data_IF_754609727842
#
_entry.id   IF_754609727842
#
_cell.length_a   1.000
_cell.length_b   1.000
_cell.length_c   1.000
_cell.angle_alpha   90.00
_cell.angle_beta   90.00
_cell.angle_gamma   90.00
#
_symmetry.space_group_name_H-M   'P 1'
#
loop_
_entity.id
_entity.type
_entity.pdbx_description
1 polymer ?
#
# COMPACT_ATOMS: atom_id res chain seq x y z
N UNK A 1 -1.43 13.41 15.73
CA UNK A 1 -1.00 12.95 15.91
C UNK A 1 0.02 12.37 15.21
N UNK A 2 0.87 11.48 15.32
CA UNK A 2 1.86 10.74 14.45
C UNK A 2 0.60 9.58 13.58
N UNK A 3 1.52 9.76 12.76
CA UNK A 3 0.76 8.57 11.83
C UNK A 3 1.24 7.04 12.32
N UNK A 4 0.09 6.07 12.10
CA UNK A 4 0.56 4.77 12.53
C UNK A 4 1.45 3.86 11.00
N UNK A 5 2.05 3.62 11.03
CA UNK A 5 1.88 2.92 9.94
C UNK A 5 1.86 1.44 9.68
N UNK A 6 1.00 0.77 10.73
CA UNK A 6 0.11 -0.19 10.82
C UNK A 6 -1.36 0.35 10.46
N UNK A 7 -1.81 1.03 10.59
CA UNK A 7 -3.09 1.87 10.24
C UNK A 7 -3.28 1.58 8.73
N UNK A 8 -3.66 0.91 8.42
CA UNK A 8 -3.68 0.36 6.90
C UNK A 8 -5.35 1.11 6.32
N UNK A 9 -6.19 1.18 7.17
CA UNK A 9 -7.57 1.49 6.64
C UNK A 9 -8.23 0.28 6.97
N UNK A 10 -7.82 -0.79 6.97
CA UNK A 10 -8.35 -2.71 7.13
C UNK A 10 -8.70 -2.63 8.68
N UNK A 11 -10.60 -3.04 8.75
CA UNK A 11 -11.09 -3.35 9.62
C UNK A 11 -11.67 -1.97 10.46
N UNK A 12 -11.65 -0.44 9.70
CA UNK A 12 -12.06 0.25 10.17
C UNK A 12 -13.93 0.12 10.20
N UNK A 13 -14.37 0.88 11.13
CA UNK A 13 -15.79 1.20 11.24
C UNK A 13 -15.86 2.30 10.49
N UNK A 14 -17.45 2.70 10.31
CA UNK A 14 -17.84 3.64 9.73
C UNK A 14 -17.51 5.20 10.46
N UNK A 15 -17.08 5.16 11.64
CA UNK A 15 -16.91 6.50 12.90
C UNK A 15 -15.52 6.54 12.39
N UNK A 16 -14.77 5.55 11.61
CA UNK A 16 -13.29 5.61 11.93
C UNK A 16 -13.32 6.27 10.26
N UNK A 17 -13.96 5.46 9.04
CA UNK A 17 -13.35 6.27 7.96
C UNK A 17 -14.22 7.71 8.08
N UNK A 18 -15.21 7.99 8.23
CA UNK A 18 -15.66 9.67 8.29
C UNK A 18 -14.47 10.50 9.37
N UNK A 19 -13.77 9.96 10.23
CA UNK A 19 -12.88 10.60 10.80
C UNK A 19 -11.62 10.73 9.37
N UNK A 20 -11.22 10.23 8.86
CA UNK A 20 -10.37 10.66 7.92
C UNK A 20 -10.82 11.91 7.46
N UNK A 21 -10.28 13.00 7.32
CA UNK A 21 -10.61 14.34 6.81
C UNK A 21 -9.50 14.78 6.07
N UNK A 22 -8.41 14.60 5.19
CA UNK A 22 -7.47 15.57 4.73
C UNK A 22 -7.22 17.13 4.84
N UNK A 23 -6.42 17.75 5.15
CA UNK A 23 -6.53 19.18 5.20
C UNK A 23 -6.96 19.69 3.76
N UNK A 24 -7.12 19.64 2.36
CA UNK A 24 -7.44 19.84 1.21
C UNK A 24 -7.07 18.93 0.44
N UNK A 25 -7.33 18.80 -1.10
CA UNK A 25 -7.75 18.31 -2.36
C UNK A 25 -5.57 18.02 -2.66
N UNK A 26 -5.34 19.04 -1.73
CA UNK A 26 -3.66 19.19 -2.37
C UNK A 26 -3.51 17.91 -1.44
N UNK A 27 -3.36 17.43 -0.25
CA UNK A 27 -2.89 16.76 0.34
C UNK A 27 -3.34 15.37 -0.37
N UNK A 28 -4.19 14.92 -1.02
CA UNK A 28 -4.79 13.67 -1.32
C UNK A 28 -3.89 13.45 -2.72
N UNK A 29 -3.48 14.77 -3.47
CA UNK A 29 -2.92 14.62 -4.84
C UNK A 29 -1.66 14.71 -4.49
N UNK A 30 -1.15 15.20 -3.56
CA UNK A 30 0.54 15.35 -3.12
C UNK A 30 1.02 13.83 -2.42
N UNK A 31 0.35 13.24 -1.64
CA UNK A 31 -0.04 11.86 -1.19
C UNK A 31 0.42 10.94 -2.71
N UNK A 32 -1.31 10.78 -3.70
CA UNK A 32 -0.86 9.98 -5.19
C UNK A 32 0.53 10.41 -6.07
N UNK A 33 0.92 11.61 -5.84
CA UNK A 33 1.97 11.53 -6.66
C UNK A 33 3.65 10.91 -5.90
N UNK A 34 3.43 11.12 -4.84
CA UNK A 34 4.38 10.45 -3.54
C UNK A 34 4.37 9.09 -3.94
N UNK A 35 3.16 8.49 -3.79
CA UNK A 35 3.04 6.92 -3.67
C UNK A 35 3.43 6.27 -5.49
N UNK A 36 2.72 6.77 -6.38
CA UNK A 36 3.07 6.66 -7.57
C UNK A 36 4.69 6.84 -7.89
N UNK A 37 5.13 7.92 -7.72
CA UNK A 37 6.64 7.87 -7.75
C UNK A 37 7.98 6.72 -6.85
N UNK A 38 7.19 6.69 -5.65
CA UNK A 38 7.90 5.59 -4.86
C UNK A 38 7.91 4.03 -5.63
N UNK A 39 6.18 3.72 -5.83
CA UNK A 39 5.83 2.60 -6.76
C UNK A 39 6.92 2.38 -7.85
N UNK A 40 6.80 3.42 -8.59
CA UNK A 40 7.83 3.37 -10.10
C UNK A 40 9.47 3.17 -9.47
N UNK A 41 9.63 3.58 -8.59
CA UNK A 41 11.57 3.35 -7.53
C UNK A 41 11.43 2.39 -7.40
N UNK A 42 10.26 1.73 -7.15
CA UNK A 42 10.72 0.20 -6.31
C UNK A 42 10.65 -0.57 -8.00
N UNK A 43 9.59 -0.60 -9.03
CA UNK A 43 9.52 -1.88 -9.89
C UNK A 43 10.39 -1.28 -11.01
N UNK A 44 11.29 -0.08 -10.80
CA UNK A 44 12.87 -0.45 -11.80
C UNK A 44 13.64 -1.02 -11.14
N UNK A 45 13.83 -1.37 -9.66
CA UNK A 45 14.83 -2.43 -9.47
C UNK A 45 14.60 -3.43 -9.34
N UNK A 46 12.97 -3.79 -9.17
CA UNK A 46 12.97 -5.54 -9.10
C UNK A 46 13.34 -6.41 -10.39
N UNK A 47 13.99 -7.81 -9.65
CA UNK A 47 13.59 -8.63 -10.96
C UNK A 47 13.16 -10.12 -10.43
N UNK A 48 13.16 -11.02 -11.45
CA UNK A 48 12.71 -12.24 -10.91
C UNK A 48 12.80 -13.05 -9.81
N UNK A 49 13.42 -12.54 -9.33
CA UNK A 49 13.86 -13.27 -7.25
C UNK A 49 13.50 -12.59 -6.82
N UNK A 50 12.91 -11.33 -6.87
CA UNK A 50 12.33 -10.40 -6.28
C UNK A 50 11.02 -10.69 -6.38
N UNK A 51 10.24 -10.77 -7.09
CA UNK A 51 8.97 -11.24 -7.82
C UNK A 51 8.13 -12.47 -7.22
N UNK A 52 9.31 -13.36 -6.98
CA UNK A 52 9.23 -14.73 -6.25
C UNK A 52 9.13 -14.64 -5.04
N UNK A 53 9.58 -13.44 -4.27
CA UNK A 53 9.87 -13.58 -2.63
C UNK A 53 8.86 -13.62 -1.92
N UNK A 54 8.16 -14.52 -1.11
CA UNK A 54 6.75 -14.53 -0.30
C UNK A 54 6.74 -13.56 0.64
N UNK A 55 5.80 -12.69 0.72
CA UNK A 55 5.42 -11.43 1.57
C UNK A 55 4.43 -12.07 2.58
N UNK A 56 4.06 -12.76 2.40
CA UNK A 56 2.54 -12.95 3.41
C UNK A 56 2.12 -14.66 3.24
N UNK A 57 2.47 -15.21 4.47
CA UNK A 57 2.26 -17.27 4.63
C UNK A 57 0.76 -16.66 5.64
N UNK A 58 0.40 -15.74 5.03
CA UNK A 58 -1.18 -16.46 5.71
C UNK A 58 -2.11 -16.54 4.80
N UNK A 59 -1.99 -16.80 2.96
CA UNK A 59 -2.60 -17.36 2.40
C UNK A 59 -2.20 -18.46 1.79
N UNK A 60 -3.00 -19.54 1.55
CA UNK A 60 -2.80 -20.44 0.01
C UNK A 60 -3.67 -20.34 -1.20
N UNK A 61 -2.54 -20.30 -1.99
CA UNK A 61 -1.22 -20.38 -1.71
C UNK A 61 -0.21 -18.74 -1.32
N UNK A 62 0.44 -19.10 -0.72
CA UNK A 62 0.79 -17.95 -0.02
C UNK A 62 1.83 -16.65 -1.13
N UNK A 63 1.00 -15.52 -0.54
CA UNK A 63 1.38 -14.10 -1.51
C UNK A 63 2.78 -13.90 -1.79
N UNK A 64 3.28 -14.01 -2.80
CA UNK A 64 4.34 -13.61 -3.25
C UNK A 64 4.24 -11.78 -4.14
N UNK A 65 6.09 -10.89 -3.64
CA UNK A 65 5.53 -10.03 -4.41
C UNK A 65 4.76 -9.74 -5.82
N UNK A 66 5.47 -10.46 -6.68
CA UNK A 66 4.62 -10.34 -8.07
C UNK A 66 2.85 -10.60 -7.90
N UNK A 67 2.80 -11.46 -7.13
CA UNK A 67 0.72 -11.62 -6.99
C UNK A 67 0.50 -10.60 -6.53
N UNK A 68 1.37 -9.97 -5.07
CA UNK A 68 0.48 -8.80 -4.77
C UNK A 68 0.63 -7.52 -5.70
N UNK A 69 1.35 -7.39 -6.53
CA UNK A 69 1.51 -6.13 -7.64
C UNK A 69 0.68 -6.38 -8.90
N UNK A 70 -0.21 -7.50 -8.93
CA UNK A 70 -1.23 -7.32 -9.98
C UNK A 70 -2.81 -7.60 -9.44
N UNK A 71 -2.34 -7.94 -8.18
CA UNK A 71 -3.88 -8.24 -7.23
C UNK A 71 -4.46 -6.94 -7.14
N UNK A 72 -5.99 -6.69 -7.72
CA UNK A 72 -6.72 -5.60 -7.35
C UNK A 72 -8.19 -5.85 -6.53
#
# INVERSE_FOLDING_TARGET
MAADPSDTGYGHSSEQVAAVRPSGPEALLGYHDTVAKRSLEYLAKIDSAELDRIIDRAYDPPVSVGVRLVSV
#
